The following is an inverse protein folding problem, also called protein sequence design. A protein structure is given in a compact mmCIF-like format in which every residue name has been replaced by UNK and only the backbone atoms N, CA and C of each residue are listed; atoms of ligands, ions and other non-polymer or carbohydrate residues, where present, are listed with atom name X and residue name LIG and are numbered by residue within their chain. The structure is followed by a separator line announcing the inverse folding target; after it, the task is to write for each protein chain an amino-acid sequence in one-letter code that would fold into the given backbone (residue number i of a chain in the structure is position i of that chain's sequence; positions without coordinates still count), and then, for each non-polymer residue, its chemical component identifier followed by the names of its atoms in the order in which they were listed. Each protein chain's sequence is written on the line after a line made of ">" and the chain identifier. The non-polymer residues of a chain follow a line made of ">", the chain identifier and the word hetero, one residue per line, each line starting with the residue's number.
data_IF_592639181893
#
_entry.id   IF_592639181893
#
_cell.length_a   1.000
_cell.length_b   1.000
_cell.length_c   1.000
_cell.angle_alpha   90.00
_cell.angle_beta   90.00
_cell.angle_gamma   90.00
#
_symmetry.space_group_name_H-M   'P 1'
#
loop_
_entity.id
_entity.type
_entity.pdbx_description
1 polymer ?
#
# COMPACT_ATOMS: atom_id res chain seq x y z
N UNK A 1 -17.48 45.65 21.94
CA UNK A 1 -16.79 45.64 20.94
C UNK A 1 -15.85 44.69 21.14
N UNK A 2 -15.64 43.68 22.49
CA UNK A 2 -14.65 42.22 22.40
C UNK A 2 -15.76 41.12 21.62
N UNK A 3 -16.74 40.94 21.68
CA UNK A 3 -17.85 39.98 21.45
C UNK A 3 -18.03 40.17 19.87
N UNK A 4 -17.79 41.24 19.25
CA UNK A 4 -17.95 40.73 17.95
C UNK A 4 -16.47 40.12 17.43
N UNK A 5 -15.19 40.30 17.57
CA UNK A 5 -14.15 40.29 17.72
C UNK A 5 -13.94 38.55 17.78
N UNK A 6 -14.70 37.88 18.90
CA UNK A 6 -14.66 36.72 19.13
C UNK A 6 -15.46 35.55 18.07
N UNK A 7 -16.80 36.65 17.71
CA UNK A 7 -17.25 36.01 16.67
C UNK A 7 -16.51 35.68 15.25
N UNK A 8 -15.70 36.66 15.12
CA UNK A 8 -15.29 36.92 13.67
C UNK A 8 -14.10 35.64 13.72
N UNK A 9 -13.37 35.47 14.86
CA UNK A 9 -12.31 34.70 15.05
C UNK A 9 -12.86 33.07 14.84
N UNK A 10 -13.65 32.96 15.22
CA UNK A 10 -15.00 31.65 15.56
C UNK A 10 -14.98 31.52 14.03
N UNK A 11 -15.31 32.89 13.08
CA UNK A 11 -15.76 32.55 11.85
C UNK A 11 -14.53 31.61 11.21
N UNK A 12 -13.64 32.91 10.78
CA UNK A 12 -12.25 32.41 10.60
C UNK A 12 -11.71 30.68 10.88
N UNK A 13 -11.94 30.72 12.05
CA UNK A 13 -11.23 29.09 12.46
C UNK A 13 -12.61 27.91 11.77
N UNK A 14 -13.17 28.27 11.84
CA UNK A 14 -14.30 27.16 11.02
C UNK A 14 -14.51 26.91 9.47
N UNK A 15 -13.99 28.40 8.85
CA UNK A 15 -13.74 28.36 7.46
C UNK A 15 -12.52 27.54 7.49
N UNK A 16 -11.40 27.96 7.73
CA UNK A 16 -10.13 26.72 7.54
C UNK A 16 -10.17 25.81 8.00
N UNK A 17 -11.44 25.22 8.86
CA UNK A 17 -11.33 23.89 9.50
C UNK A 17 -12.14 23.22 8.08
N UNK A 18 -12.99 23.86 7.60
CA UNK A 18 -13.55 23.50 6.44
C UNK A 18 -12.91 22.93 5.20
N UNK A 19 -11.86 24.40 5.08
CA UNK A 19 -10.91 23.91 3.52
C UNK A 19 -9.84 23.05 3.64
N UNK A 20 -9.44 22.58 5.15
CA UNK A 20 -8.52 21.60 5.36
C UNK A 20 -8.84 20.41 5.20
N UNK A 21 -10.95 20.20 5.69
CA UNK A 21 -11.38 19.05 5.11
C UNK A 21 -11.74 18.62 4.12
N UNK A 22 -12.30 19.67 3.02
CA UNK A 22 -12.34 19.58 1.71
C UNK A 22 -11.34 19.32 1.26
N UNK A 23 -9.34 19.41 1.16
CA UNK A 23 -8.57 19.50 0.75
C UNK A 23 -7.79 17.83 1.22
N UNK A 24 -8.25 17.35 2.30
CA UNK A 24 -7.89 16.16 2.41
C UNK A 24 -8.83 15.06 1.90
N UNK A 25 -9.99 15.46 1.50
CA UNK A 25 -11.14 14.54 1.32
C UNK A 25 -11.28 14.18 -0.55
N UNK A 26 -10.49 15.62 -0.97
CA UNK A 26 -10.01 15.62 -2.73
C UNK A 26 -8.73 14.80 -2.93
N UNK A 27 -7.84 14.78 -1.74
CA UNK A 27 -6.46 14.36 -2.12
C UNK A 27 -6.72 12.81 -1.65
N UNK A 28 -7.73 12.54 -0.85
CA UNK A 28 -7.75 10.82 -0.58
C UNK A 28 -8.39 10.66 -1.76
N UNK A 29 -9.80 10.90 -2.29
CA UNK A 29 -10.33 10.34 -3.49
C UNK A 29 -9.40 10.48 -4.46
N UNK A 30 -8.36 11.18 -4.50
CA UNK A 30 -7.28 11.48 -5.92
C UNK A 30 -6.59 10.25 -5.68
N UNK A 31 -6.30 10.42 -4.60
CA UNK A 31 -5.27 8.79 -4.39
C UNK A 31 -5.88 7.31 -4.63
N UNK A 32 -6.74 7.29 -4.26
CA UNK A 32 -8.41 5.96 -4.05
C UNK A 32 -8.35 5.72 -5.87
N UNK A 33 -8.50 6.76 -6.47
CA UNK A 33 -9.10 6.88 -7.86
C UNK A 33 -7.36 6.24 -8.47
N UNK A 34 -6.54 6.81 -8.26
CA UNK A 34 -4.92 6.47 -8.85
C UNK A 34 -4.52 5.10 -7.91
N UNK A 35 -4.83 4.08 -7.58
CA UNK A 35 -4.31 3.16 -7.38
C UNK A 35 -5.67 2.22 -8.27
N UNK A 36 -6.58 2.37 -7.98
CA UNK A 36 -8.06 1.75 -7.72
C UNK A 36 -7.66 1.42 -10.13
N UNK A 37 -7.64 2.36 -10.46
CA UNK A 37 -7.56 2.25 -12.06
C UNK A 37 -6.34 1.59 -12.51
N UNK A 38 -5.55 1.11 -11.97
CA UNK A 38 -4.60 -0.14 -12.35
C UNK A 38 -5.02 -1.46 -11.92
N UNK A 39 -6.03 -1.98 -11.40
CA UNK A 39 -6.90 -3.46 -11.20
C UNK A 39 -7.45 -3.45 -12.09
N UNK A 40 -7.39 -4.61 -12.22
CA UNK A 40 -8.42 -5.00 -13.47
C UNK A 40 -9.77 -5.08 -12.56
N UNK A 41 -10.33 -4.97 -11.61
CA UNK A 41 -11.65 -4.77 -10.30
C UNK A 41 -11.71 -3.35 -10.44
N UNK A 42 -11.64 -2.39 -11.38
CA UNK A 42 -11.81 -0.75 -10.56
C UNK A 42 -13.00 -0.60 -9.91
N UNK A 43 -14.11 -0.59 -10.47
CA UNK A 43 -15.08 -0.35 -10.20
C UNK A 43 -15.84 -1.20 -8.44
N UNK A 44 -15.15 -2.48 -8.32
CA UNK A 44 -15.07 -3.13 -7.22
C UNK A 44 -14.15 -2.40 -5.94
N UNK A 45 -12.85 -2.20 -6.17
CA UNK A 45 -11.74 -1.58 -5.93
C UNK A 45 -12.32 0.35 -5.44
N UNK A 46 -12.85 0.83 -6.09
CA UNK A 46 -13.25 2.15 -5.36
C UNK A 46 -14.62 2.17 -4.49
N UNK A 47 -15.54 0.98 -4.94
CA UNK A 47 -16.84 0.94 -3.87
C UNK A 47 -16.44 0.47 -3.11
N UNK A 48 -15.72 -0.32 -2.56
CA UNK A 48 -15.22 -1.33 -1.36
C UNK A 48 -14.38 -0.42 -0.54
N UNK A 49 -13.66 0.56 -1.11
CA UNK A 49 -12.63 1.64 -0.18
C UNK A 49 -14.27 2.74 0.09
N UNK A 50 -15.01 3.00 -0.79
CA UNK A 50 -15.76 4.70 -0.41
C UNK A 50 -16.77 3.87 0.41
N UNK A 51 -17.22 2.84 0.61
CA UNK A 51 -17.88 2.22 1.56
C UNK A 51 -17.68 2.04 2.79
N UNK A 52 -15.91 2.15 3.30
CA UNK A 52 -15.22 1.96 4.64
C UNK A 52 -15.60 3.40 5.12
N UNK A 53 -15.84 3.62 6.54
CA UNK A 53 -15.89 5.07 7.07
C UNK A 53 -14.89 5.02 7.94
N UNK A 54 -12.85 4.67 7.53
CA UNK A 54 -12.59 5.10 8.27
C UNK A 54 -11.66 5.81 6.96
N UNK A 55 -11.97 7.38 7.19
CA UNK A 55 -10.91 8.29 6.44
C UNK A 55 -9.78 8.54 6.16
N UNK A 56 -9.42 7.97 7.85
CA UNK A 56 -7.59 7.44 7.68
C UNK A 56 -6.89 6.70 7.18
N UNK A 57 -7.78 6.05 7.13
CA UNK A 57 -7.00 4.64 6.00
C UNK A 57 -7.22 5.19 4.51
N UNK A 58 -8.00 5.99 4.05
CA UNK A 58 -8.22 6.36 2.41
C UNK A 58 -6.75 7.15 2.05
N UNK A 59 -5.69 7.45 2.87
CA UNK A 59 -4.46 8.43 2.29
C UNK A 59 -3.33 7.62 2.19
N UNK A 60 -3.41 6.16 1.73
CA UNK A 60 -2.56 5.70 2.12
C UNK A 60 -2.67 4.06 1.21
N UNK A 61 -1.52 3.23 0.27
CA UNK A 61 -2.01 2.12 -0.18
C UNK A 61 -1.94 1.12 0.93
N UNK A 62 -1.01 0.92 2.04
CA UNK A 62 -1.07 0.44 3.55
C UNK A 62 -2.78 0.58 3.63
N UNK A 63 -3.14 1.65 4.10
CA UNK A 63 -4.57 1.87 4.54
C UNK A 63 -5.87 1.74 3.44
N UNK A 64 -5.15 1.39 2.13
CA UNK A 64 -5.98 0.82 1.20
C UNK A 64 -6.47 -0.79 1.62
N UNK A 65 -4.79 -1.21 1.49
CA UNK A 65 -4.88 -2.97 1.12
C UNK A 65 -5.59 -3.31 2.84
N UNK A 66 -5.29 -2.65 3.78
CA UNK A 66 -5.55 -2.64 4.96
C UNK A 66 -7.78 -3.00 4.81
N UNK A 67 -8.14 -1.82 4.12
CA UNK A 67 -9.87 -1.80 4.05
C UNK A 67 -10.18 -2.90 3.15
N UNK A 68 -9.31 -3.26 2.25
CA UNK A 68 -9.79 -4.44 1.30
C UNK A 68 -9.71 -5.77 1.90
N UNK A 69 -8.73 -5.71 2.76
CA UNK A 69 -8.70 -7.47 3.59
C UNK A 69 -9.56 -7.27 4.36
N UNK A 70 -9.90 -5.87 5.31
CA UNK A 70 -11.01 -6.28 5.99
C UNK A 70 -11.99 -6.78 5.04
N UNK A 71 -12.78 -6.04 4.22
CA UNK A 71 -13.52 -6.35 3.60
C UNK A 71 -13.74 -8.02 2.70
N UNK A 72 -12.29 -8.69 2.90
CA UNK A 72 -12.19 -9.72 2.10
C UNK A 72 -12.84 -11.06 3.32
N UNK A 73 -12.41 -10.29 4.75
CA UNK A 73 -12.48 -11.29 5.66
C UNK A 73 -14.06 -11.24 5.96
N UNK A 74 -14.84 -9.91 5.89
CA UNK A 74 -16.26 -9.67 6.57
C UNK A 74 -16.74 -10.42 5.12
N UNK A 75 -16.80 -10.21 4.03
CA UNK A 75 -17.16 -10.90 2.98
C UNK A 75 -17.28 -12.70 3.42
N UNK A 76 -15.75 -13.34 3.36
CA UNK A 76 -15.51 -14.98 4.24
C UNK A 76 -16.38 -14.84 5.63
N UNK A 77 -16.75 -14.42 5.93
CA UNK A 77 -17.44 -14.38 7.45
C UNK A 77 -19.11 -14.42 7.29
N UNK A 78 -19.03 -13.57 6.29
CA UNK A 78 -20.77 -13.52 5.81
C UNK A 78 -21.12 -14.78 4.93
N UNK A 79 -20.33 -15.52 4.42
CA UNK A 79 -20.60 -16.99 3.57
C UNK A 79 -20.92 -18.16 4.25
N UNK A 80 -20.05 -17.96 5.63
CA UNK A 80 -20.20 -19.07 6.55
C UNK A 80 -21.37 -19.56 7.29
N UNK A 81 -22.70 -18.77 7.34
CA UNK A 81 -23.81 -19.24 7.30
C UNK A 81 -24.46 -19.93 6.32
N UNK A 82 -24.10 -19.16 5.18
CA UNK A 82 -24.52 -20.27 3.54
C UNK A 82 -24.09 -21.16 3.67
N UNK A 83 -22.99 -21.40 3.66
CA UNK A 83 -22.40 -22.68 3.96
C UNK A 83 -22.75 -23.72 4.59
N UNK A 84 -23.34 -23.54 6.16
CA UNK A 84 -23.72 -23.65 6.92
C UNK A 84 -25.61 -24.37 6.71
N UNK A 85 -26.14 -23.09 6.25
CA UNK A 85 -27.51 -23.82 5.40
C UNK A 85 -27.61 -24.65 4.34
N UNK A 86 -26.29 -24.84 3.55
CA UNK A 86 -26.48 -25.79 2.33
C UNK A 86 -26.31 -26.91 2.82
N UNK A 87 -25.13 -27.33 3.89
CA UNK A 87 -25.15 -28.67 4.11
C UNK A 87 -25.90 -28.88 5.21
N UNK A 88 -27.04 -28.40 5.47
CA UNK A 88 -28.29 -28.99 5.92
C UNK A 88 -29.44 -29.51 5.47
N UNK A 89 -29.23 -28.76 4.02
CA UNK A 89 -30.09 -29.09 2.88
C UNK A 89 -29.99 -29.65 1.81
N UNK A 90 -28.47 -29.72 1.48
CA UNK A 90 -27.83 -30.65 0.51
C UNK A 90 -28.49 -32.37 0.68
N UNK A 91 -28.64 -33.25 -0.35
CA UNK A 91 -28.82 -34.84 -0.33
C UNK A 91 -27.99 -34.92 -1.08
N UNK A 92 -27.21 -34.29 -1.87
CA UNK A 92 -26.57 -35.10 -2.98
C UNK A 92 -24.81 -35.05 -2.15
N UNK A 93 -24.52 -36.28 -2.10
CA UNK A 93 -23.26 -36.86 -1.36
C UNK A 93 -22.16 -36.12 -1.61
N UNK A 94 -21.74 -35.76 -3.10
CA UNK A 94 -20.61 -35.40 -3.65
C UNK A 94 -21.19 -33.58 -2.95
N UNK A 95 -21.79 -33.17 -3.40
CA UNK A 95 -22.13 -31.61 -3.05
C UNK A 95 -21.64 -31.48 -1.86
N UNK A 96 -22.26 -32.59 -0.72
CA UNK A 96 -22.08 -32.20 0.56
C UNK A 96 -20.39 -32.53 0.98
N UNK A 97 -20.10 -33.24 0.30
CA UNK A 97 -18.41 -33.29 0.30
C UNK A 97 -17.59 -31.93 -0.24
N UNK A 98 -18.20 -31.24 -1.06
CA UNK A 98 -17.76 -29.87 -1.62
C UNK A 98 -17.85 -28.99 -0.48
N UNK A 99 -18.87 -28.69 0.11
CA UNK A 99 -19.83 -28.33 0.94
C UNK A 99 -18.53 -28.09 1.99
N UNK A 100 -18.55 -29.17 2.43
CA UNK A 100 -17.32 -29.55 3.68
C UNK A 100 -16.04 -29.12 3.54
N UNK A 101 -15.09 -28.59 2.05
CA UNK A 101 -14.15 -28.57 2.14
C UNK A 101 -14.41 -26.92 1.73
N UNK A 102 -15.41 -26.42 1.63
CA UNK A 102 -15.52 -25.07 1.62
C UNK A 102 -16.00 -24.62 2.84
N UNK A 103 -16.50 -25.02 3.90
CA UNK A 103 -16.45 -24.84 5.39
C UNK A 103 -14.80 -24.46 5.84
N UNK A 104 -14.59 -25.61 5.78
CA UNK A 104 -12.79 -25.73 6.02
C UNK A 104 -11.79 -24.62 5.85
N UNK A 105 -11.98 -24.66 4.15
CA UNK A 105 -11.71 -23.60 3.36
C UNK A 105 -11.98 -22.09 3.60
N UNK A 106 -12.77 -21.62 3.50
CA UNK A 106 -13.41 -20.44 3.87
C UNK A 106 -12.87 -19.84 5.65
N UNK A 107 -12.86 -21.08 7.06
CA UNK A 107 -12.31 -20.54 7.65
C UNK A 107 -10.57 -20.65 7.72
N UNK A 108 -9.87 -21.18 6.75
CA UNK A 108 -8.76 -21.11 6.55
C UNK A 108 -8.45 -20.00 5.96
N UNK A 109 -9.28 -19.23 5.18
CA UNK A 109 -8.91 -18.19 4.36
C UNK A 109 -9.43 -17.15 5.84
N UNK A 110 -10.54 -16.77 6.58
CA UNK A 110 -10.39 -15.69 7.02
C UNK A 110 -9.03 -16.10 7.96
N UNK A 111 -8.59 -16.90 8.77
CA UNK A 111 -7.83 -16.97 9.28
C UNK A 111 -6.52 -16.28 8.89
N UNK A 112 -5.99 -16.98 7.39
CA UNK A 112 -4.82 -16.36 6.97
C UNK A 112 -4.99 -14.39 6.48
N UNK A 113 -5.91 -14.24 5.83
CA UNK A 113 -6.43 -12.79 5.92
C UNK A 113 -6.27 -12.65 7.21
N UNK A 114 -7.00 -12.60 8.07
CA UNK A 114 -6.68 -11.72 9.41
C UNK A 114 -5.44 -11.53 10.18
N UNK A 115 -4.59 -12.23 10.04
CA UNK A 115 -2.73 -12.04 10.49
C UNK A 115 -1.91 -11.15 9.33
N UNK A 116 -2.64 -10.62 8.01
CA UNK A 116 -1.57 -9.84 7.35
C UNK A 116 -1.63 -8.34 7.77
N UNK A 117 -0.25 -8.57 7.76
CA UNK A 117 -0.02 -7.12 8.62
C UNK A 117 0.36 -6.25 7.00
N UNK A 118 -0.21 -5.09 6.65
CA UNK A 118 -0.01 -4.10 6.19
C UNK A 118 1.43 -2.79 6.12
N UNK A 119 1.57 -3.07 7.42
CA UNK A 119 2.53 -1.59 7.77
C UNK A 119 4.12 -2.43 7.09
N UNK A 120 4.50 -3.19 7.12
CA UNK A 120 5.46 -3.53 6.51
C UNK A 120 5.60 -3.75 4.65
N UNK A 121 4.51 -3.25 4.31
CA UNK A 121 4.29 -2.67 2.35
C UNK A 121 5.85 -1.89 1.97
N UNK A 122 5.97 -0.77 3.04
CA UNK A 122 6.70 0.00 2.61
C UNK A 122 8.06 -0.53 2.81
N UNK A 123 8.59 -1.55 3.72
CA UNK A 123 10.03 -2.18 3.97
C UNK A 123 10.40 -3.50 2.93
N UNK A 124 9.62 -3.50 1.59
CA UNK A 124 10.07 -4.32 0.51
C UNK A 124 9.78 -5.82 0.73
N UNK A 125 8.64 -6.07 1.67
CA UNK A 125 8.21 -7.38 1.95
C UNK A 125 7.63 -8.05 1.31
N UNK A 126 7.05 -7.33 -0.27
CA UNK A 126 6.25 -7.84 -1.26
C UNK A 126 5.87 -9.01 -1.76
N UNK A 127 6.78 -9.88 -1.62
CA UNK A 127 6.77 -11.19 -1.91
C UNK A 127 6.09 -11.97 -1.17
N UNK A 128 6.32 -11.98 0.57
CA UNK A 128 5.60 -12.20 1.68
C UNK A 128 3.86 -11.90 1.72
N UNK A 129 3.65 -10.23 1.59
CA UNK A 129 2.47 -9.94 1.81
C UNK A 129 1.43 -10.59 0.30
N UNK A 130 2.05 -10.41 -1.23
CA UNK A 130 1.73 -11.38 -1.96
C UNK A 130 1.61 -13.06 -1.67
N UNK A 131 2.28 -13.52 -1.07
CA UNK A 131 2.40 -14.92 -0.79
C UNK A 131 1.00 -15.21 0.57
N UNK A 132 0.87 -14.29 1.21
CA UNK A 132 -0.08 -13.80 2.85
C UNK A 132 -1.50 -14.15 1.64
N UNK A 133 -1.99 -12.86 1.10
CA UNK A 133 -3.12 -13.10 0.57
C UNK A 133 -3.15 -14.43 -0.55
N UNK A 134 -2.08 -14.37 -1.68
CA UNK A 134 -2.26 -15.51 -2.25
C UNK A 134 -2.65 -16.86 -1.48
N UNK A 135 -1.97 -17.25 -0.51
CA UNK A 135 -2.59 -18.16 -0.02
C UNK A 135 -3.53 -18.41 0.88
N UNK A 136 -4.54 -17.23 1.41
CA UNK A 136 -5.84 -17.04 1.65
C UNK A 136 -6.79 -17.05 0.15
N UNK A 137 -6.48 -16.69 -0.81
CA UNK A 137 -7.08 -16.42 -1.90
C UNK A 137 -6.96 -18.18 -2.55
N UNK A 138 -6.01 -19.08 -2.31
CA UNK A 138 -6.41 -20.38 -2.64
C UNK A 138 -7.40 -21.42 -1.78
N UNK A 139 -7.47 -20.86 -0.87
CA UNK A 139 -8.10 -21.80 0.49
C UNK A 139 -9.54 -21.73 -0.20
N UNK A 140 -10.45 -20.52 -0.38
CA UNK A 140 -11.61 -20.47 -1.16
C UNK A 140 -11.75 -21.11 -2.52
N UNK A 141 -10.86 -21.11 -3.22
CA UNK A 141 -10.92 -21.43 -4.89
C UNK A 141 -10.61 -22.44 -4.96
N UNK A 142 -10.12 -23.61 -3.69
CA UNK A 142 -10.46 -25.02 -3.39
C UNK A 142 -12.01 -25.22 -3.35
N UNK A 143 -12.64 -24.10 -2.86
CA UNK A 143 -13.85 -24.97 -2.97
C UNK A 143 -14.78 -24.49 -3.68
N UNK A 144 -14.68 -23.77 -4.93
CA UNK A 144 -15.25 -23.54 -6.28
C UNK A 144 -14.95 -24.99 -7.02
N UNK A 145 -13.69 -25.17 -6.99
CA UNK A 145 -13.14 -26.38 -7.92
C UNK A 145 -13.62 -27.62 -7.73
N UNK A 146 -13.74 -27.92 -6.45
CA UNK A 146 -14.46 -29.29 -5.83
C UNK A 146 -15.83 -29.37 -6.85
N UNK A 147 -16.50 -28.12 -6.90
CA UNK A 147 -17.77 -28.10 -7.95
C UNK A 147 -17.54 -28.32 -9.54
N UNK A 148 -16.41 -27.97 -9.93
CA UNK A 148 -15.85 -28.33 -11.23
C UNK A 148 -15.15 -29.18 -11.45
N UNK A 149 -14.51 -30.36 -10.56
CA UNK A 149 -13.95 -31.63 -11.01
C UNK A 149 -14.68 -32.51 -11.72
N UNK A 150 -15.91 -32.60 -11.59
CA UNK A 150 -16.63 -33.80 -11.85
C UNK A 150 -17.80 -33.19 -13.37
N UNK A 151 -17.83 -33.79 -14.10
CA UNK A 151 -18.43 -33.89 -15.22
C UNK A 151 -20.09 -34.28 -15.30
N UNK A 152 -20.79 -32.95 -14.90
CA UNK A 152 -22.44 -33.48 -14.92
C UNK A 152 -22.68 -32.95 -13.35
N UNK A 153 -21.92 -32.65 -12.75
CA UNK A 153 -22.38 -31.45 -11.28
C UNK A 153 -22.65 -30.56 -11.38
N UNK A 154 -23.59 -30.08 -10.67
CA UNK A 154 -24.45 -28.76 -10.21
C UNK A 154 -23.09 -28.01 -10.42
N UNK A 155 -23.52 -26.35 -10.62
CA UNK A 155 -22.97 -25.20 -10.47
C UNK A 155 -22.68 -25.02 -8.93
N UNK A 156 -21.42 -24.37 -8.23
CA UNK A 156 -20.93 -24.05 -7.11
C UNK A 156 -22.14 -23.54 -6.98
N UNK A 157 -23.19 -23.84 -5.22
CA UNK A 157 -24.02 -22.86 -4.72
C UNK A 157 -23.49 -21.42 -4.42
N UNK A 158 -22.11 -21.07 -4.32
CA UNK A 158 -21.45 -20.22 -3.93
C UNK A 158 -20.47 -19.94 -4.72
N UNK A 159 -20.54 -19.88 -6.35
CA UNK A 159 -20.04 -18.65 -6.98
C UNK A 159 -19.44 -17.61 -6.96
N UNK A 160 -20.89 -16.80 -6.68
CA UNK A 160 -20.94 -15.20 -6.51
C UNK A 160 -20.27 -15.03 -5.33
N UNK A 161 -20.06 -15.64 -4.53
CA UNK A 161 -19.43 -15.62 -3.02
C UNK A 161 -17.84 -15.81 -3.18
N UNK A 162 -17.41 -16.92 -3.85
CA UNK A 162 -16.09 -17.20 -3.86
C UNK A 162 -15.24 -16.20 -4.86
N UNK A 163 -16.03 -15.32 -6.26
CA UNK A 163 -16.11 -14.85 -7.26
C UNK A 163 -15.46 -13.37 -6.27
N UNK A 164 -16.64 -12.89 -5.73
CA UNK A 164 -16.33 -11.55 -5.05
C UNK A 164 -14.88 -11.66 -4.19
N UNK A 165 -15.26 -12.55 -3.19
CA UNK A 165 -13.62 -12.98 -2.37
C UNK A 165 -12.33 -13.17 -3.18
N UNK A 166 -12.19 -13.76 -4.35
CA UNK A 166 -11.51 -13.64 -5.37
C UNK A 166 -11.11 -12.60 -5.69
N UNK A 167 -12.14 -11.06 -6.43
CA UNK A 167 -11.83 -10.38 -7.29
C UNK A 167 -10.82 -9.70 -5.95
N UNK A 168 -11.83 -9.26 -4.93
CA UNK A 168 -11.14 -8.42 -3.75
C UNK A 168 -9.29 -8.83 -2.88
N UNK A 169 -9.15 -10.06 -2.74
CA UNK A 169 -7.77 -10.44 -2.84
C UNK A 169 -6.69 -9.71 -4.00
N UNK A 170 -7.27 -10.05 -5.47
CA UNK A 170 -6.76 -9.87 -6.82
C UNK A 170 -6.51 -8.43 -6.51
N UNK A 171 -7.15 -7.57 -6.41
CA UNK A 171 -7.31 -5.98 -6.17
C UNK A 171 -6.10 -5.62 -5.42
N UNK A 172 -5.95 -6.10 -4.07
CA UNK A 172 -4.85 -6.01 -3.19
C UNK A 172 -3.99 -6.60 -3.76
N UNK A 173 -3.20 -7.43 -4.15
CA UNK A 173 -2.03 -8.08 -5.12
C UNK A 173 -1.79 -7.38 -5.68
N UNK A 174 -2.71 -6.74 -6.67
CA UNK A 174 -2.53 -5.99 -7.60
C UNK A 174 -1.90 -4.39 -7.28
N UNK A 175 -2.77 -3.73 -6.16
CA UNK A 175 -2.25 -2.27 -5.49
C UNK A 175 -0.75 -2.90 -4.30
N UNK A 176 -0.45 -4.02 -4.09
CA UNK A 176 0.70 -4.37 -3.49
C UNK A 176 2.06 -4.49 -4.87
N UNK A 177 1.93 -5.15 -6.00
CA UNK A 177 2.37 -5.02 -7.18
C UNK A 177 2.68 -3.88 -7.47
N UNK A 178 1.85 -2.93 -7.69
CA UNK A 178 1.84 -1.23 -8.11
C UNK A 178 3.08 -0.65 -6.56
N UNK A 179 2.90 -1.02 -5.98
CA UNK A 179 3.84 -0.39 -4.78
C UNK A 179 5.06 -0.53 -5.10
N UNK A 180 5.24 -1.73 -5.17
CA UNK A 180 6.36 -2.45 -5.86
C UNK A 180 7.35 -1.58 -6.96
N UNK A 181 6.57 -1.56 -7.79
CA UNK A 181 6.82 -0.78 -9.16
C UNK A 181 7.11 0.77 -8.73
N UNK A 182 6.60 1.82 -7.81
CA UNK A 182 6.63 2.90 -7.48
C UNK A 182 7.91 3.21 -6.83
N UNK A 183 7.85 1.96 -5.95
CA UNK A 183 9.33 1.74 -5.07
C UNK A 183 10.72 1.73 -6.11
N UNK A 184 10.63 0.92 -6.92
CA UNK A 184 11.52 0.43 -8.00
C UNK A 184 12.26 1.78 -8.80
N UNK A 185 11.15 2.81 -9.41
CA UNK A 185 11.33 3.64 -9.84
C UNK A 185 11.70 5.04 -8.94
N UNK A 186 11.69 5.37 -7.73
CA UNK A 186 11.94 5.67 -7.28
C UNK A 186 13.26 5.22 -6.57
N UNK A 187 13.70 4.69 -6.53
CA UNK A 187 15.20 4.09 -6.61
C UNK A 187 15.90 4.33 -7.68
N UNK A 188 15.15 4.08 -8.78
CA UNK A 188 16.41 4.19 -9.82
C UNK A 188 16.17 5.93 -10.72
N UNK A 189 15.29 6.66 -10.04
CA UNK A 189 15.77 7.98 -9.85
C UNK A 189 16.56 8.54 -9.26
N UNK A 190 16.79 8.48 -7.81
CA UNK A 190 17.72 8.44 -7.12
C UNK A 190 18.93 8.28 -7.30
N UNK A 191 19.23 7.06 -7.83
CA UNK A 191 20.79 6.49 -8.30
C UNK A 191 20.81 7.30 -9.91
N UNK A 192 20.17 7.76 -10.42
CA UNK A 192 20.38 8.42 -11.83
C UNK A 192 20.97 9.83 -11.08
N UNK A 193 20.02 10.21 -10.41
CA UNK A 193 20.23 11.87 -9.59
C UNK A 193 21.56 11.45 -8.77
N UNK A 194 22.37 10.95 -7.83
CA UNK A 194 23.44 10.60 -7.59
C UNK A 194 24.53 10.51 -8.65
N UNK A 195 23.81 9.70 -9.57
CA UNK A 195 25.05 9.76 -10.67
C UNK A 195 25.47 11.14 -11.51
N UNK A 196 24.14 12.07 -11.67
CA UNK A 196 24.06 12.88 -12.39
C UNK A 196 24.92 13.90 -11.47
N UNK A 197 25.06 14.43 -10.19
CA UNK A 197 25.31 14.88 -9.19
C UNK A 197 26.87 14.34 -9.33
N UNK A 198 27.03 13.54 -9.56
CA UNK A 198 28.90 12.63 -9.65
C UNK A 198 29.02 13.18 -10.74
N UNK A 199 28.74 13.05 -11.96
CA UNK A 199 29.11 13.57 -13.45
C UNK A 199 29.23 15.05 -13.40
N UNK A 200 28.35 16.51 -12.79
CA UNK A 200 28.64 17.44 -12.79
C UNK A 200 29.84 17.67 -11.37
N UNK A 201 30.13 16.85 -10.15
CA UNK A 201 30.83 17.26 -9.37
C UNK A 201 32.46 16.67 -10.12
N UNK A 202 32.55 15.96 -10.75
CA UNK A 202 33.89 15.48 -11.71
C UNK A 202 34.28 16.35 -12.38
N UNK A 203 33.32 16.91 -13.53
CA UNK A 203 33.35 18.13 -14.52
C UNK A 203 34.24 19.50 -13.81
N UNK A 204 33.40 19.40 -12.68
CA UNK A 204 33.98 20.89 -11.66
C UNK A 204 35.54 20.60 -11.43
N UNK A 205 35.69 19.55 -10.53
CA UNK A 205 36.98 19.24 -10.20
C UNK A 205 37.78 19.07 -11.11
N UNK A 206 37.73 18.75 -12.68
CA UNK A 206 38.43 18.45 -13.86
C UNK A 206 39.26 20.19 -14.02
N UNK A 207 37.78 21.19 -14.23
CA UNK A 207 37.81 22.61 -14.60
C UNK A 207 38.94 23.33 -13.55
N UNK A 208 38.40 22.49 -11.78
CA UNK A 208 39.41 23.37 -11.34
C UNK A 208 40.91 22.93 -11.73
N UNK A 209 41.17 21.82 -11.57
CA UNK A 209 42.66 21.02 -11.91
C UNK A 209 43.37 21.25 -13.51
N UNK A 210 42.35 21.94 -14.70
CA UNK A 210 42.50 22.31 -15.64
C UNK A 210 43.22 23.89 -15.30
N UNK A 211 42.45 24.57 -14.20
CA UNK A 211 42.38 26.24 -14.27
C UNK A 211 43.86 27.04 -13.15
N UNK A 212 43.50 25.94 -12.09
CA UNK A 212 44.24 26.17 -10.95
C UNK A 212 45.93 25.90 -11.32
N UNK A 213 46.18 27.45 -10.91
CA UNK A 213 47.87 27.71 -10.86
C UNK A 213 48.03 27.59 -9.24
N UNK A 214 49.61 27.31 -8.85
CA UNK A 214 49.46 26.82 -7.43
C UNK A 214 49.26 27.40 -6.25
N UNK A 215 48.43 28.63 -6.26
CA UNK A 215 48.82 29.42 -5.36
C UNK A 215 47.10 29.63 -4.65
N UNK A 216 45.82 28.37 -5.25
CA UNK A 216 44.45 28.44 -4.58
C UNK A 216 44.21 27.41 -4.31
N UNK A 217 45.11 26.36 -3.69
CA UNK A 217 44.59 24.79 -2.78
C UNK A 217 43.89 25.07 -1.76
N UNK A 218 44.57 26.38 -0.74
CA UNK A 218 44.17 26.18 0.62
C UNK A 218 42.73 26.84 1.02
N UNK A 219 41.77 27.36 -0.04
CA UNK A 219 40.25 28.06 -0.28
C UNK A 219 39.69 27.23 -0.50
N UNK A 220 39.79 25.89 -1.71
CA UNK A 220 38.99 25.23 -2.44
C UNK A 220 38.76 23.98 -0.91
N UNK A 221 39.54 23.43 0.03
CA UNK A 221 38.78 22.81 0.99
C UNK A 221 37.92 22.86 2.07
N UNK A 222 37.75 24.39 2.22
CA UNK A 222 36.46 25.11 3.27
C UNK A 222 35.40 25.32 2.58
N UNK A 223 35.69 24.96 1.13
CA UNK A 223 34.27 25.51 0.47
C UNK A 223 33.54 23.91 -0.26
N UNK A 224 33.99 23.13 -0.48
CA UNK A 224 33.73 21.77 -0.48
C UNK A 224 33.09 21.15 0.79
N UNK A 225 33.75 21.38 1.85
CA UNK A 225 33.18 20.88 3.09
C UNK A 225 31.62 21.68 3.40
N UNK A 226 31.57 22.61 3.03
CA UNK A 226 30.05 23.37 3.45
C UNK A 226 28.85 22.87 2.22
N UNK A 227 29.50 22.54 1.15
CA UNK A 227 28.36 22.58 0.00
C UNK A 227 27.89 20.69 0.40
N UNK A 228 28.57 20.07 0.80
CA UNK A 228 28.53 18.50 1.56
C UNK A 228 27.42 18.18 2.63
N UNK A 229 26.90 19.42 3.34
CA UNK A 229 26.17 19.41 4.61
C UNK A 229 24.78 20.39 4.06
N UNK A 230 24.87 20.68 2.71
CA UNK A 230 23.39 21.34 2.38
C UNK A 230 22.37 20.25 1.15
N UNK A 231 22.86 19.12 0.96
CA UNK A 231 22.56 18.73 -0.02
C UNK A 231 21.36 17.04 0.57
N UNK A 232 21.74 16.63 1.69
CA UNK A 232 21.19 15.60 2.20
C UNK A 232 20.50 15.34 3.54
N UNK A 233 19.19 15.77 3.61
CA UNK A 233 17.91 15.31 4.52
C UNK A 233 18.06 14.18 5.58
N UNK A 234 18.99 12.85 4.59
CA UNK A 234 18.83 11.70 5.25
C UNK A 234 19.78 11.39 6.15
N UNK A 235 21.20 12.35 6.17
CA UNK A 235 22.62 11.66 7.06
C UNK A 235 22.50 12.63 8.18
N UNK A 236 21.61 13.35 8.80
CA UNK A 236 21.65 13.99 10.05
C UNK A 236 22.09 13.33 11.42
N UNK A 237 21.38 12.82 11.46
CA UNK A 237 21.35 11.17 12.45
C UNK A 237 22.72 10.27 12.91
N UNK A 238 23.51 9.97 11.33
CA UNK A 238 24.60 9.24 11.46
C UNK A 238 26.04 10.30 11.70
N UNK A 239 26.21 11.71 11.18
CA UNK A 239 27.48 12.29 11.36
C UNK A 239 27.46 12.74 12.88
N UNK A 240 26.20 13.01 13.37
CA UNK A 240 26.89 13.57 15.09
C UNK A 240 27.95 13.07 16.03
N UNK A 241 28.17 11.99 16.17
CA UNK A 241 29.26 11.25 15.88
C UNK A 241 30.54 10.85 15.74
N UNK A 242 30.73 11.37 13.95
CA UNK A 242 31.67 11.22 13.75
C UNK A 242 32.89 12.58 13.90
N UNK A 243 31.95 13.46 13.88
CA UNK A 243 32.26 15.28 14.51
C UNK A 243 33.26 15.34 15.63
N UNK A 244 33.55 14.74 16.15
CA UNK A 244 34.16 14.86 17.65
C UNK A 244 35.86 14.50 17.18
N UNK A 245 35.56 13.26 16.25
CA UNK A 245 37.33 12.78 16.08
C UNK A 245 38.42 13.96 15.20
N UNK A 246 37.36 14.78 14.26
CA UNK A 246 38.22 15.66 13.48
C UNK A 246 38.65 17.12 14.08
N UNK A 247 38.83 17.58 15.26
CA UNK A 247 39.13 18.65 15.50
C UNK A 247 40.35 17.95 16.87
N UNK A 248 41.25 18.35 16.33
CA UNK A 248 42.55 17.61 17.03
C UNK A 248 43.61 18.21 16.04
#
# INVERSE_FOLDING_TARGET
>A
MASIKNNLVLLCVATCALSFVLHQTNAANDLVRNWCQRTDYNDLCVSEIEADPRENLKNSPNGLCNILRDRAVANAVATTPKISSLLQTTTNHYAVQCLQICSESYQRSISKLTVVDFSVINRQDYSELNGDIGAAFYEFQDCEECFTERPGTSPSPLTPENQNLGNICKVVIEIINFVKLKKKEKNKLEKNGYAFNWILFLSFCLFVFLNCSSDWISYIHIYMLSACVHTTPSLSDRLQETLSCAIC
#
